data_IF_799755571825
#
_entry.id   IF_799755571825
#
_cell.length_a   1.000
_cell.length_b   1.000
_cell.length_c   1.000
_cell.angle_alpha   90.00
_cell.angle_beta   90.00
_cell.angle_gamma   90.00
#
_symmetry.space_group_name_H-M   'P 1'
#
loop_
_entity.id
_entity.type
_entity.pdbx_description
1 polymer ?
#
# COMPACT_ATOMS: atom_id res chain seq x y z
N UNK A 1 -30.19 -6.31 7.55
CA UNK A 1 -29.11 -6.28 8.08
C UNK A 1 -27.94 -6.60 8.11
N UNK A 2 -28.12 -8.25 7.94
CA UNK A 2 -26.86 -9.06 8.41
C UNK A 2 -25.78 -8.96 7.57
N UNK A 3 -25.61 -8.52 5.99
CA UNK A 3 -25.16 -8.43 5.06
C UNK A 3 -24.53 -6.58 5.37
N UNK A 4 -24.92 -5.84 5.75
CA UNK A 4 -24.15 -4.48 6.07
C UNK A 4 -23.15 -4.64 7.22
N UNK A 5 -23.73 -5.62 8.03
CA UNK A 5 -22.92 -5.59 9.46
C UNK A 5 -21.68 -6.35 8.65
N UNK A 6 -21.56 -7.33 7.91
CA UNK A 6 -20.17 -8.08 7.03
C UNK A 6 -19.63 -7.07 6.53
N UNK A 7 -20.11 -6.29 5.14
CA UNK A 7 -19.34 -4.95 5.10
C UNK A 7 -18.65 -4.16 6.10
N UNK A 8 -19.05 -3.74 6.90
CA UNK A 8 -19.43 -2.93 7.80
C UNK A 8 -17.77 -3.40 8.60
N UNK A 9 -17.60 -4.43 9.09
CA UNK A 9 -16.79 -5.91 9.98
C UNK A 9 -15.43 -5.71 8.96
N UNK A 10 -15.63 -5.94 7.40
CA UNK A 10 -14.52 -6.11 6.72
C UNK A 10 -14.25 -4.61 6.56
N UNK A 11 -14.48 -3.53 6.04
CA UNK A 11 -13.92 -2.83 6.07
C UNK A 11 -12.63 -2.40 7.34
N UNK A 12 -13.47 -2.36 8.68
CA UNK A 12 -13.01 -2.47 9.71
C UNK A 12 -12.08 -2.90 9.85
N UNK A 13 -11.65 -4.21 9.56
CA UNK A 13 -10.44 -5.22 9.39
C UNK A 13 -9.38 -4.70 8.39
N UNK A 14 -9.65 -4.05 7.49
CA UNK A 14 -8.75 -3.84 6.36
C UNK A 14 -7.89 -2.54 7.14
N UNK A 15 -9.10 -1.30 7.27
CA UNK A 15 -8.24 -0.57 8.24
C UNK A 15 -7.32 -0.61 9.34
N UNK A 16 -7.85 -1.73 10.09
CA UNK A 16 -6.63 -1.85 11.10
C UNK A 16 -5.37 -2.18 10.66
N UNK A 17 -5.47 -3.45 9.98
CA UNK A 17 -4.17 -3.87 9.04
C UNK A 17 -3.50 -2.79 8.38
N UNK A 18 -4.35 -2.11 7.74
CA UNK A 18 -3.64 -0.63 7.01
C UNK A 18 -3.00 0.14 8.12
N UNK A 19 -3.46 0.36 9.62
CA UNK A 19 -3.06 1.23 10.74
C UNK A 19 -1.51 0.38 11.53
N UNK A 20 -2.05 -1.18 11.21
CA UNK A 20 -0.79 -1.65 11.94
C UNK A 20 1.09 -1.80 11.04
N UNK A 21 0.46 -1.87 9.77
CA UNK A 21 1.82 -1.61 8.57
C UNK A 21 2.12 -0.34 8.87
N UNK A 22 1.28 0.71 8.39
CA UNK A 22 1.66 2.35 8.77
C UNK A 22 2.48 2.18 9.84
N UNK A 23 1.81 1.98 11.30
CA UNK A 23 3.01 2.25 12.39
C UNK A 23 4.12 1.37 12.44
N UNK A 24 4.77 0.33 11.51
CA UNK A 24 6.52 0.51 11.31
C UNK A 24 6.82 1.31 10.87
N UNK A 25 5.89 2.18 10.15
CA UNK A 25 6.90 3.27 9.57
C UNK A 25 6.80 4.17 9.97
N UNK A 26 5.83 4.59 10.64
CA UNK A 26 6.07 5.69 11.86
C UNK A 26 7.05 5.53 12.53
N UNK A 27 7.38 4.42 13.32
CA UNK A 27 8.58 3.75 14.26
C UNK A 27 9.98 4.33 13.76
N UNK A 28 9.91 3.60 12.26
CA UNK A 28 10.97 3.91 11.52
C UNK A 28 11.54 5.49 10.69
N UNK A 29 10.40 6.13 11.39
CA UNK A 29 10.74 7.72 10.62
C UNK A 29 10.60 8.05 9.04
N UNK A 30 9.96 7.33 8.32
CA UNK A 30 9.86 7.55 7.19
C UNK A 30 9.40 8.93 6.50
N UNK A 31 10.55 8.81 5.52
CA UNK A 31 10.68 7.75 4.08
C UNK A 31 12.02 7.92 4.73
N UNK A 32 12.44 5.86 4.74
CA UNK A 32 13.73 5.56 4.60
C UNK A 32 14.22 5.89 3.17
N UNK A 33 15.20 6.65 3.14
CA UNK A 33 15.81 6.83 1.46
C UNK A 33 17.16 6.34 1.20
N UNK A 34 17.20 5.26 0.05
CA UNK A 34 17.83 4.41 -0.32
C UNK A 34 18.46 5.21 -1.58
N UNK A 35 19.54 5.23 -2.54
CA UNK A 35 19.66 5.41 -3.89
C UNK A 35 18.58 5.38 -4.63
N UNK A 36 18.14 3.98 -5.04
CA UNK A 36 17.42 3.21 -5.53
C UNK A 36 16.06 4.26 -5.09
N UNK A 37 15.52 4.69 -3.69
CA UNK A 37 14.19 5.13 -3.35
C UNK A 37 14.04 6.59 -3.91
N UNK A 38 15.12 7.08 -3.23
CA UNK A 38 15.04 8.57 -3.82
C UNK A 38 15.30 8.93 -5.34
N UNK A 39 15.98 8.03 -6.40
CA UNK A 39 15.49 8.08 -7.91
C UNK A 39 14.36 8.00 -7.86
N UNK A 40 13.27 7.41 -7.30
CA UNK A 40 12.00 6.57 -8.08
C UNK A 40 11.39 7.94 -7.40
N UNK A 41 11.37 8.65 -6.30
CA UNK A 41 10.72 9.99 -6.12
C UNK A 41 10.96 11.27 -6.78
N UNK A 42 12.46 11.12 -7.30
CA UNK A 42 12.63 12.16 -8.12
C UNK A 42 11.65 12.06 -9.23
N UNK A 43 12.02 11.33 -9.77
CA UNK A 43 11.55 10.84 -11.41
C UNK A 43 10.07 10.73 -11.09
N UNK A 44 9.34 10.85 -9.75
CA UNK A 44 7.40 10.92 -9.72
C UNK A 44 7.46 12.30 -9.50
N UNK A 45 8.41 12.98 -8.96
CA UNK A 45 7.94 14.07 -8.42
C UNK A 45 8.15 15.19 -9.84
N UNK A 46 9.27 14.70 -11.01
CA UNK A 46 9.58 15.89 -11.66
C UNK A 46 9.18 15.33 -13.09
N UNK A 47 8.39 13.86 -12.75
CA UNK A 47 7.53 13.57 -14.15
C UNK A 47 8.24 13.35 -15.31
N UNK A 48 9.41 12.37 -15.23
CA UNK A 48 10.49 12.10 -16.16
C UNK A 48 10.42 10.60 -15.81
N UNK A 49 10.70 9.92 -17.25
CA UNK A 49 10.73 8.24 -16.73
C UNK A 49 12.36 7.91 -16.58
N UNK A 50 11.98 6.88 -16.09
CA UNK A 50 14.04 6.51 -15.69
C UNK A 50 14.10 5.79 -16.94
N UNK A 51 15.23 6.27 -17.49
CA UNK A 51 15.94 5.14 -18.31
C UNK A 51 16.43 3.82 -18.05
N UNK A 52 16.88 3.62 -16.75
CA UNK A 52 17.51 2.38 -16.68
C UNK A 52 16.72 1.45 -15.83
N UNK A 53 15.74 1.77 -15.27
CA UNK A 53 14.18 1.08 -14.63
C UNK A 53 13.00 0.96 -14.72
N UNK A 54 12.27 0.46 -14.27
CA UNK A 54 10.79 0.41 -14.66
C UNK A 54 10.42 1.10 -14.22
N UNK A 55 9.34 2.17 -15.01
CA UNK A 55 8.57 3.49 -14.35
C UNK A 55 7.30 3.69 -14.00
N UNK A 56 6.94 1.86 -13.66
CA UNK A 56 5.63 1.89 -13.27
C UNK A 56 5.72 2.09 -11.50
N UNK A 57 6.83 2.06 -10.98
CA UNK A 57 7.05 2.48 -9.35
C UNK A 57 6.84 4.18 -9.24
N UNK A 58 7.92 4.88 -10.20
CA UNK A 58 7.57 6.41 -10.12
C UNK A 58 6.29 6.40 -10.36
N UNK A 59 5.66 5.99 -11.60
CA UNK A 59 4.30 6.44 -11.67
C UNK A 59 3.33 6.28 -10.70
N UNK A 60 3.36 5.19 -9.85
CA UNK A 60 2.43 5.11 -8.50
C UNK A 60 2.89 5.78 -7.74
N UNK A 61 4.29 6.03 -7.63
CA UNK A 61 4.49 7.34 -6.47
C UNK A 61 4.07 8.51 -6.95
N UNK A 62 3.79 8.86 -8.14
CA UNK A 62 3.76 10.15 -8.52
C UNK A 62 2.00 10.48 -8.57
N UNK A 63 0.89 9.51 -8.93
CA UNK A 63 -0.47 9.38 -8.89
C UNK A 63 -0.79 9.52 -6.95
N UNK A 64 -0.65 8.64 -6.13
CA UNK A 64 -0.67 8.06 -4.92
C UNK A 64 -0.05 9.72 -4.22
N UNK A 65 1.19 9.95 -4.41
CA UNK A 65 1.98 10.88 -3.36
C UNK A 65 1.24 12.18 -3.61
N UNK A 66 -0.21 12.36 -4.68
CA UNK A 66 -0.46 13.59 -5.61
C UNK A 66 0.63 14.11 -5.18
N UNK A 67 1.78 14.08 -5.92
CA UNK A 67 3.14 14.99 -5.78
C UNK A 67 3.27 16.46 -4.65
N UNK A 68 2.81 15.17 -3.44
CA UNK A 68 2.74 16.46 -2.15
C UNK A 68 3.31 16.13 -0.91
N UNK A 69 3.01 14.35 -1.19
CA UNK A 69 3.35 13.74 0.26
C UNK A 69 3.06 12.56 -0.03
N UNK A 70 4.65 12.05 0.26
CA UNK A 70 4.81 10.22 0.49
C UNK A 70 4.13 9.63 1.64
N UNK A 71 3.27 10.65 2.74
CA UNK A 71 2.99 9.91 3.54
C UNK A 71 1.33 9.52 2.49
N UNK A 72 1.03 10.05 1.67
CA UNK A 72 -0.06 9.77 1.01
C UNK A 72 0.17 8.25 0.00
N UNK A 73 1.18 8.28 -0.17
CA UNK A 73 1.89 6.68 -0.99
C UNK A 73 1.68 5.88 -0.21
N UNK A 74 2.27 6.25 1.17
CA UNK A 74 2.03 4.79 2.12
C UNK A 74 0.83 4.82 2.68
N UNK A 75 -0.05 5.50 2.57
CA UNK A 75 -0.99 5.17 3.53
C UNK A 75 -2.36 4.19 1.83
N UNK A 76 -1.90 4.74 0.56
CA UNK A 76 -2.54 3.82 -0.60
C UNK A 76 -2.02 2.10 -0.18
N UNK A 77 -0.28 2.96 -0.35
CA UNK A 77 -0.13 0.98 -0.34
C UNK A 77 -0.74 -0.19 1.06
N UNK A 78 -0.54 0.89 1.95
CA UNK A 78 -0.93 -0.13 3.28
C UNK A 78 -2.31 -0.31 2.97
N UNK A 79 -3.06 0.35 2.84
CA UNK A 79 -4.54 -0.58 2.21
C UNK A 79 -4.49 -1.42 0.96
N UNK A 80 -3.82 -1.11 0.04
CA UNK A 80 -3.63 -2.20 -0.87
C UNK A 80 -3.34 -3.35 -0.42
N UNK A 81 -2.21 -3.40 0.28
CA UNK A 81 -1.68 -4.88 1.11
C UNK A 81 -2.23 -5.12 1.62
N UNK A 82 -3.58 -4.67 3.09
CA UNK A 82 -3.99 -5.03 3.70
C UNK A 82 -5.40 -5.50 2.81
N UNK A 83 -5.88 -5.01 1.83
CA UNK A 83 -7.04 -5.55 1.44
C UNK A 83 -6.54 -6.75 0.44
N UNK A 84 -5.19 -7.36 -0.01
CA UNK A 84 -4.79 -8.17 -1.01
C UNK A 84 -4.44 -9.20 -0.05
N UNK A 85 -3.76 -9.56 1.31
CA UNK A 85 -3.61 -10.33 2.36
C UNK A 85 -4.81 -10.56 2.56
N UNK A 86 -6.30 -10.07 2.93
CA UNK A 86 -7.11 -10.52 3.47
C UNK A 86 -8.23 -11.32 2.37
N UNK A 87 -7.87 -10.81 1.24
CA UNK A 87 -8.75 -12.08 0.04
C UNK A 87 -7.75 -13.56 -0.20
N UNK A 88 -6.02 -13.20 -0.01
CA UNK A 88 -5.29 -14.31 0.09
C UNK A 88 -5.65 -15.56 1.32
N UNK A 89 -5.61 -14.76 2.18
CA UNK A 89 -5.97 -15.62 3.47
C UNK A 89 -6.98 -15.76 3.39
N UNK A 90 -8.27 -15.35 2.94
CA UNK A 90 -10.19 -16.19 2.83
C UNK A 90 -9.62 -17.45 2.02
N UNK A 91 -8.83 -17.30 0.97
CA UNK A 91 -8.89 -18.22 -0.61
C UNK A 91 -7.27 -19.20 -0.05
N UNK A 92 -6.82 -19.46 0.98
CA UNK A 92 -5.99 -19.87 1.71
C UNK A 92 -6.38 -20.40 2.58
N UNK A 93 -7.70 -20.26 3.55
CA UNK A 93 -8.11 -20.49 4.43
C UNK A 93 -9.27 -21.75 3.72
N UNK A 94 -9.86 -21.24 2.74
CA UNK A 94 -10.77 -21.79 2.46
C UNK A 94 -10.43 -22.99 1.77
N UNK A 95 -9.10 -22.80 0.78
CA UNK A 95 -8.45 -24.39 0.52
C UNK A 95 -7.86 -25.45 0.93
N UNK A 96 -8.02 -25.13 2.49
CA UNK A 96 -7.11 -25.77 3.11
C UNK A 96 -8.18 -26.75 3.88
N UNK A 97 -9.51 -25.97 4.33
CA UNK A 97 -10.93 -26.45 4.44
C UNK A 97 -11.62 -27.93 3.44
N UNK A 98 -11.31 -27.33 2.16
CA UNK A 98 -11.70 -28.32 1.38
C UNK A 98 -10.92 -29.52 0.58
N UNK A 99 -9.81 -29.66 1.05
CA UNK A 99 -8.91 -30.82 0.87
C UNK A 99 -8.92 -31.52 2.76
#
# INVERSE_FOLDING_TARGET
>A
MKALYLYIKQTLLIAVYAMLIISIAIYNGYPLLTPDSGSYIKYAFDMQLPNDRSPFYSLFVAISSLRSSLWVTIVVQALLIALLLQQLAVRVIKKAKCR
#
